data_IF_275800613334
#
_entry.id   IF_275800613334
#
_cell.length_a   1.000
_cell.length_b   1.000
_cell.length_c   1.000
_cell.angle_alpha   90.00
_cell.angle_beta   90.00
_cell.angle_gamma   90.00
#
_symmetry.space_group_name_H-M   'P 1'
#
loop_
_entity.id
_entity.type
_entity.pdbx_description
1 polymer ?
#
# COMPACT_ATOMS: atom_id res chain seq x y z
N UNK A 1 16.10 -9.68 -24.70
CA UNK A 1 15.73 -10.17 -23.91
C UNK A 1 14.47 -10.18 -22.84
N UNK A 2 13.40 -10.84 -23.41
CA UNK A 2 12.39 -10.08 -22.35
C UNK A 2 12.40 -9.73 -20.72
N UNK A 3 12.63 -8.98 -20.60
CA UNK A 3 12.98 -8.38 -19.21
C UNK A 3 11.47 -8.44 -18.22
N UNK A 4 11.76 -9.03 -16.57
CA UNK A 4 10.35 -9.36 -15.94
C UNK A 4 10.31 -8.04 -15.18
N UNK A 5 9.33 -7.85 -14.77
CA UNK A 5 8.87 -7.03 -14.33
C UNK A 5 9.45 -6.60 -13.16
N UNK A 6 9.61 -5.02 -12.55
CA UNK A 6 10.31 -4.58 -11.58
C UNK A 6 9.81 -5.36 -10.40
N UNK A 7 10.82 -5.48 -9.53
CA UNK A 7 10.68 -6.27 -8.41
C UNK A 7 10.80 -5.74 -6.94
N UNK A 8 9.88 -5.54 -5.79
CA UNK A 8 9.39 -4.98 -4.65
C UNK A 8 9.82 -5.75 -3.78
N UNK A 9 9.88 -5.45 -2.30
CA UNK A 9 9.61 -6.37 -1.34
C UNK A 9 8.51 -5.78 0.13
N UNK A 10 7.86 -6.83 -0.02
CA UNK A 10 6.76 -6.19 1.04
C UNK A 10 6.99 -6.66 2.51
N UNK A 11 7.27 -6.21 3.40
CA UNK A 11 7.25 -6.89 4.78
C UNK A 11 6.10 -6.20 5.80
N UNK A 12 5.29 -7.50 6.10
CA UNK A 12 3.96 -7.51 7.10
C UNK A 12 4.52 -7.70 8.86
N UNK A 13 4.53 -6.74 9.16
CA UNK A 13 4.68 -6.46 10.90
C UNK A 13 3.04 -6.62 11.47
N UNK A 14 2.49 -8.23 11.80
CA UNK A 14 1.54 -8.11 11.96
C UNK A 14 0.65 -7.84 13.78
N UNK A 15 1.44 -6.40 14.37
CA UNK A 15 1.29 -6.58 15.53
C UNK A 15 0.62 -4.94 16.27
N UNK A 16 -0.37 -4.85 16.31
CA UNK A 16 -0.84 -3.24 17.01
C UNK A 16 -0.81 -3.20 18.35
N UNK A 17 -0.74 -2.01 19.19
CA UNK A 17 -1.01 -1.94 20.51
C UNK A 17 -2.80 -1.93 20.89
N UNK A 18 -3.78 -1.81 19.68
CA UNK A 18 -5.06 -2.11 19.82
C UNK A 18 -5.02 -2.31 18.13
N UNK A 19 -6.23 -2.72 17.71
CA UNK A 19 -6.70 -3.16 16.79
C UNK A 19 -7.90 -2.16 16.75
N UNK A 20 -7.77 -1.51 15.63
CA UNK A 20 -9.20 -0.02 15.19
C UNK A 20 -10.25 -0.55 14.92
N UNK A 21 -11.52 -0.34 14.95
CA UNK A 21 -12.61 -1.49 15.40
C UNK A 21 -13.20 -1.43 13.13
N UNK A 22 -12.57 -0.23 12.46
CA UNK A 22 -12.88 -0.40 10.74
C UNK A 22 -11.59 -1.18 10.43
N UNK A 23 -10.85 -1.53 10.62
CA UNK A 23 -9.37 -1.99 10.38
C UNK A 23 -9.34 -3.66 9.90
N UNK A 24 -9.78 -3.91 8.63
CA UNK A 24 -9.60 -5.02 8.06
C UNK A 24 -8.48 -5.47 7.81
N UNK A 25 -7.25 -5.05 7.67
CA UNK A 25 -5.75 -5.07 8.09
C UNK A 25 -5.32 -6.79 8.80
N UNK A 26 -4.61 -7.51 8.07
CA UNK A 26 -4.14 -8.40 9.23
C UNK A 26 -3.11 -8.25 10.50
N UNK A 27 -4.04 -7.59 11.33
CA UNK A 27 -3.26 -6.72 12.37
C UNK A 27 -3.77 -7.49 13.84
N UNK A 28 -3.08 -8.06 14.67
CA UNK A 28 -3.59 -8.16 16.09
C UNK A 28 -2.80 -7.54 17.21
N UNK A 29 -4.05 -7.35 18.19
CA UNK A 29 -3.65 -6.59 19.38
C UNK A 29 -3.38 -6.80 20.14
N UNK A 30 -1.87 -6.62 20.24
CA UNK A 30 -1.24 -6.98 21.47
C UNK A 30 -1.60 -5.81 23.14
N UNK A 31 -1.80 -5.24 23.08
CA UNK A 31 -1.82 -4.02 24.26
C UNK A 31 -0.53 -3.53 24.32
N UNK A 32 -0.45 -2.10 25.27
CA UNK A 32 0.72 -1.14 25.22
C UNK A 32 2.10 -2.39 25.90
N UNK A 33 2.19 -2.95 27.22
CA UNK A 33 3.02 -3.52 27.80
C UNK A 33 3.49 -5.26 27.28
N UNK A 34 2.99 -5.64 26.18
CA UNK A 34 3.48 -6.87 25.54
C UNK A 34 4.49 -6.38 24.95
N UNK A 35 5.72 -7.22 25.34
CA UNK A 35 7.03 -7.53 24.90
C UNK A 35 6.51 -8.30 23.48
N UNK A 36 7.08 -7.77 22.09
CA UNK A 36 6.90 -8.50 20.91
C UNK A 36 8.30 -8.95 20.84
N UNK A 37 7.84 -10.32 20.47
CA UNK A 37 9.72 -11.25 19.86
C UNK A 37 10.27 -11.15 18.76
N UNK A 38 10.34 -9.83 18.93
CA UNK A 38 11.31 -9.06 17.93
C UNK A 38 13.02 -10.05 17.27
N UNK A 39 13.56 -10.11 17.87
CA UNK A 39 15.09 -11.33 17.51
C UNK A 39 14.24 -12.34 16.58
N UNK A 40 13.10 -13.25 17.42
CA UNK A 40 12.54 -14.81 16.79
C UNK A 40 11.72 -13.87 15.48
N UNK A 41 10.79 -12.67 15.27
CA UNK A 41 10.70 -12.72 13.90
C UNK A 41 11.28 -11.97 13.19
N UNK A 42 12.24 -11.14 13.24
CA UNK A 42 13.26 -10.94 12.56
C UNK A 42 14.11 -11.64 11.60
N UNK A 43 14.61 -12.92 12.53
CA UNK A 43 14.75 -14.54 12.13
C UNK A 43 14.00 -15.08 11.27
N UNK A 44 12.98 -14.97 12.07
CA UNK A 44 11.99 -16.01 10.85
C UNK A 44 11.74 -14.92 9.59
N UNK A 45 11.68 -13.98 9.51
CA UNK A 45 11.61 -12.32 8.13
C UNK A 45 12.97 -13.01 7.21
N UNK A 46 13.89 -13.31 7.87
CA UNK A 46 15.03 -13.60 7.03
C UNK A 46 15.31 -15.10 6.07
N UNK A 47 14.79 -15.78 7.59
CA UNK A 47 14.68 -17.22 6.71
C UNK A 47 13.08 -17.46 5.76
N UNK A 48 12.54 -16.56 5.92
CA UNK A 48 11.19 -16.69 4.65
C UNK A 48 11.35 -16.26 3.60
N UNK A 49 12.79 -14.93 3.66
CA UNK A 49 13.39 -14.71 2.18
C UNK A 49 14.23 -15.07 1.66
N UNK A 50 15.34 -16.26 2.91
CA UNK A 50 16.20 -17.57 2.14
C UNK A 50 15.38 -18.69 1.49
N UNK A 51 14.39 -18.94 1.66
CA UNK A 51 13.78 -19.81 1.08
C UNK A 51 12.88 -19.24 -0.24
N UNK A 52 12.50 -18.11 -0.26
CA UNK A 52 12.04 -17.82 -1.93
C UNK A 52 13.04 -16.62 -2.24
N UNK A 53 14.11 -17.07 -1.94
CA UNK A 53 15.44 -16.36 -2.34
C UNK A 53 15.12 -16.40 -3.86
N UNK A 54 15.65 -17.31 -4.22
CA UNK A 54 15.13 -18.42 -5.95
C UNK A 54 14.23 -17.44 -6.63
N UNK A 55 13.29 -16.65 -6.46
CA UNK A 55 12.39 -16.02 -7.50
C UNK A 55 12.78 -14.15 -7.45
N UNK A 56 13.57 -13.86 -6.66
CA UNK A 56 14.64 -12.75 -6.84
C UNK A 56 14.96 -12.65 -8.20
N UNK A 57 15.12 -13.83 -9.38
CA UNK A 57 16.07 -14.03 -10.40
C UNK A 57 17.33 -13.43 -11.13
N UNK A 58 18.08 -12.84 -9.55
CA UNK A 58 19.24 -12.24 -10.20
C UNK A 58 18.91 -10.21 -10.29
N UNK A 59 17.15 -10.13 -10.20
CA UNK A 59 17.05 -8.52 -10.03
C UNK A 59 17.61 -8.14 -8.98
N UNK A 60 17.28 -6.51 -9.15
CA UNK A 60 17.39 -5.71 -7.91
C UNK A 60 16.05 -5.18 -7.61
N UNK A 61 15.88 -5.15 -6.08
CA UNK A 61 14.92 -4.55 -5.67
C UNK A 61 14.70 -3.27 -5.78
N UNK A 62 13.68 -2.59 -6.39
CA UNK A 62 13.23 -1.16 -6.32
C UNK A 62 12.56 -0.65 -5.58
N UNK A 63 11.91 -0.96 -4.51
CA UNK A 63 11.39 -0.48 -3.09
C UNK A 63 10.83 -1.97 -1.83
N UNK A 64 11.16 -1.23 -1.06
CA UNK A 64 10.78 -1.79 0.34
C UNK A 64 9.75 -1.20 0.77
N UNK A 65 8.79 -2.29 1.44
CA UNK A 65 7.35 -1.34 2.08
C UNK A 65 6.78 -1.99 3.49
N UNK A 66 7.16 -1.56 4.54
CA UNK A 66 6.99 -2.26 5.95
C UNK A 66 5.69 -2.10 6.13
N UNK A 67 4.86 -2.56 6.46
CA UNK A 67 3.64 -2.30 6.67
C UNK A 67 2.25 -3.53 7.59
N UNK A 68 1.14 -3.24 7.62
CA UNK A 68 0.24 -4.04 8.00
C UNK A 68 -0.23 -3.99 9.38
N UNK A 69 0.24 -4.00 10.59
CA UNK A 69 -0.56 -3.58 12.06
C UNK A 69 0.62 -2.76 12.07
N UNK A 70 1.34 -2.27 13.19
CA UNK A 70 1.90 -0.96 13.53
C UNK A 70 3.47 -1.38 13.23
N UNK A 71 4.29 -1.48 12.37
CA UNK A 71 5.43 -1.52 12.21
C UNK A 71 6.53 -0.86 13.23
N UNK A 72 6.34 0.29 13.21
CA UNK A 72 6.61 1.09 14.10
C UNK A 72 6.66 0.94 15.83
N UNK A 73 6.17 0.12 15.95
CA UNK A 73 6.07 -0.81 17.31
C UNK A 73 7.95 -1.51 17.40
N UNK A 74 8.39 -1.58 16.51
CA UNK A 74 9.42 -2.44 16.38
C UNK A 74 10.71 -1.68 17.01
N UNK A 75 11.97 -2.08 17.52
CA UNK A 75 12.60 -1.28 17.99
C UNK A 75 14.01 -0.98 16.39
N UNK A 76 14.22 0.41 16.72
CA UNK A 76 15.31 0.38 15.82
C UNK A 76 16.44 -0.47 15.73
N UNK A 77 16.88 -0.74 16.49
CA UNK A 77 18.10 -1.98 16.47
C UNK A 77 17.55 -3.39 15.44
N UNK A 78 16.21 -3.57 15.81
CA UNK A 78 15.20 -4.71 15.06
C UNK A 78 15.50 -4.41 13.31
N UNK A 79 15.12 -3.12 13.26
CA UNK A 79 15.53 -2.60 11.69
C UNK A 79 16.47 -2.26 11.27
N UNK A 80 17.52 -2.09 12.01
CA UNK A 80 19.17 -2.24 11.43
C UNK A 80 19.62 -3.74 11.23
N UNK A 81 19.24 -4.89 12.16
CA UNK A 81 19.05 -5.94 12.20
C UNK A 81 18.60 -6.32 10.60
N UNK A 82 17.21 -6.20 10.40
CA UNK A 82 16.55 -6.51 9.27
C UNK A 82 17.35 -6.41 8.36
N UNK A 83 17.92 -5.03 7.83
CA UNK A 83 17.71 -3.95 6.71
C UNK A 83 19.55 -4.65 6.02
N UNK A 84 19.99 -4.91 7.47
CA UNK A 84 21.58 -5.43 7.15
C UNK A 84 21.37 -6.85 6.80
N UNK A 85 20.94 -7.93 7.14
CA UNK A 85 20.74 -9.11 6.53
C UNK A 85 19.81 -9.24 5.16
N UNK A 86 19.06 -7.92 4.82
CA UNK A 86 18.29 -7.71 3.80
C UNK A 86 19.66 -7.81 2.69
N UNK A 87 20.59 -6.70 2.79
CA UNK A 87 21.43 -6.33 1.94
C UNK A 87 22.46 -6.99 1.61
N UNK A 88 22.89 -8.54 2.86
CA UNK A 88 23.89 -9.32 2.54
C UNK A 88 22.64 -10.69 1.57
N UNK A 89 21.66 -10.76 1.04
CA UNK A 89 20.86 -11.31 0.39
C UNK A 89 20.43 -10.74 -1.20
N UNK A 90 19.77 -9.50 -0.83
CA UNK A 90 19.30 -8.74 -1.88
C UNK A 90 20.32 -8.28 -2.64
N UNK A 91 20.43 -7.83 -3.90
CA UNK A 91 20.90 -6.11 -4.36
C UNK A 91 19.74 -5.32 -4.11
N UNK A 92 20.08 -4.12 -4.05
CA UNK A 92 18.77 -2.89 -3.20
C UNK A 92 19.58 -2.14 -4.94
N UNK A 93 18.43 -1.07 -5.56
CA UNK A 93 18.73 -0.15 -6.72
C UNK A 93 19.12 0.38 -5.58
N UNK A 94 19.89 1.79 -6.05
CA UNK A 94 20.44 2.56 -5.51
C UNK A 94 20.02 3.20 -4.94
N UNK A 95 18.40 4.13 -5.38
CA UNK A 95 17.65 5.20 -5.00
C UNK A 95 16.06 4.94 -4.70
N UNK A 96 16.82 3.06 -3.80
CA UNK A 96 15.60 2.44 -3.43
C UNK A 96 15.02 3.48 -2.30
N UNK A 97 13.98 3.38 -2.48
CA UNK A 97 12.47 3.58 -1.70
C UNK A 97 12.49 2.53 -0.03
N UNK A 98 12.45 2.95 0.87
CA UNK A 98 12.30 1.99 1.83
C UNK A 98 11.23 2.60 2.73
N UNK A 99 9.89 2.34 2.80
CA UNK A 99 8.99 3.13 3.46
C UNK A 99 8.87 2.30 4.75
N UNK A 100 8.78 3.05 6.10
CA UNK A 100 7.75 2.06 7.52
C UNK A 100 6.55 2.95 7.83
N UNK A 101 5.59 2.04 8.20
CA UNK A 101 4.43 2.75 8.46
C UNK A 101 4.23 3.13 10.13
N UNK A 102 3.82 3.86 10.33
CA UNK A 102 4.08 4.73 11.83
C UNK A 102 2.79 4.99 12.16
N UNK A 103 2.19 4.95 13.56
CA UNK A 103 1.14 5.40 13.98
C UNK A 103 1.95 6.62 14.78
N UNK A 104 1.06 8.12 15.38
CA UNK A 104 1.46 8.84 16.10
C UNK A 104 1.99 8.96 17.95
N UNK A 105 1.94 7.38 18.16
CA UNK A 105 2.31 7.01 19.46
C UNK A 105 3.70 7.64 20.22
N UNK A 106 3.64 8.01 21.13
CA UNK A 106 5.11 8.86 21.93
C UNK A 106 6.15 8.01 21.91
N UNK A 107 6.34 6.92 21.97
CA UNK A 107 7.29 5.55 22.07
C UNK A 107 7.69 5.30 20.17
N UNK A 108 6.98 5.62 19.63
CA UNK A 108 7.29 5.27 17.98
C UNK A 108 7.99 6.72 17.25
N UNK A 109 7.44 8.10 18.31
CA UNK A 109 8.23 9.08 18.09
C UNK A 109 9.89 9.06 18.62
N UNK A 110 10.18 8.61 19.57
CA UNK A 110 11.74 8.32 20.25
C UNK A 110 12.71 7.55 19.26
N UNK A 111 12.08 6.65 17.99
CA UNK A 111 12.97 5.92 17.64
C UNK A 111 13.04 6.06 15.80
N UNK A 112 12.36 7.48 15.22
CA UNK A 112 12.45 8.03 13.85
C UNK A 112 14.05 8.04 13.50
N UNK A 113 14.44 8.43 14.36
CA UNK A 113 16.45 8.95 14.18
C UNK A 113 16.99 7.75 13.99
N UNK A 114 16.31 6.43 15.25
CA UNK A 114 17.02 5.03 14.88
C UNK A 114 16.84 4.24 13.31
N UNK A 115 14.88 4.59 13.12
CA UNK A 115 14.63 3.58 11.52
C UNK A 115 15.43 4.79 10.62
N UNK A 116 15.80 6.50 10.48
CA UNK A 116 16.40 7.03 9.51
C UNK A 116 17.96 6.12 9.57
N UNK A 117 18.68 6.08 10.57
CA UNK A 117 19.73 5.73 10.63
C UNK A 117 19.96 4.13 10.24
N UNK A 118 18.78 3.17 10.21
CA UNK A 118 19.14 1.72 9.71
C UNK A 118 19.28 1.85 8.36
N UNK A 119 18.35 2.91 7.49
CA UNK A 119 17.91 3.31 6.06
C UNK A 119 16.31 3.14 5.66
N UNK A 120 15.98 3.21 6.32
CA UNK A 120 14.62 3.41 5.93
C UNK A 120 14.03 5.40 5.90
N UNK A 121 13.77 5.60 4.20
CA UNK A 121 14.02 7.36 3.83
C UNK A 121 12.33 7.64 3.79
N UNK A 122 11.73 6.87 4.16
CA UNK A 122 10.37 7.38 4.04
C UNK A 122 9.30 6.89 5.56
N UNK A 123 8.60 7.61 5.26
CA UNK A 123 7.59 7.33 6.53
C UNK A 123 6.03 7.53 6.04
N UNK A 124 4.91 6.62 6.48
CA UNK A 124 3.58 6.93 6.37
C UNK A 124 2.96 6.73 7.57
N UNK A 125 2.70 8.01 7.70
CA UNK A 125 2.03 7.99 9.36
C UNK A 125 0.08 8.27 9.37
N UNK A 126 -0.10 7.59 10.15
CA UNK A 126 -1.51 7.32 10.24
C UNK A 126 -1.89 8.20 11.22
N UNK A 127 -2.78 9.01 10.44
CA UNK A 127 -3.29 10.33 11.89
C UNK A 127 -4.70 10.19 11.43
N UNK A 128 -5.48 9.64 10.33
CA UNK A 128 -7.14 9.91 9.66
C UNK A 128 -7.93 10.47 10.05
N UNK A 129 -7.80 11.56 11.81
CA UNK A 129 -8.36 13.15 11.27
C UNK A 129 -7.51 13.59 12.96
N UNK A 130 -7.45 14.82 12.69
CA UNK A 130 -6.76 15.54 13.76
C UNK A 130 -7.61 15.96 15.04
N UNK A 131 -9.21 15.93 14.57
CA UNK A 131 -10.39 16.24 15.66
C UNK A 131 -10.43 15.05 16.73
N UNK A 132 -10.07 15.19 17.82
CA UNK A 132 -10.85 14.71 18.95
C UNK A 132 -11.77 13.55 18.68
N UNK A 133 -13.20 14.19 18.29
CA UNK A 133 -14.27 13.31 18.39
C UNK A 133 -14.19 12.35 17.10
N UNK A 134 -13.33 12.69 16.27
CA UNK A 134 -13.47 11.63 14.94
C UNK A 134 -12.21 10.65 15.25
N UNK A 135 -11.22 11.07 16.02
CA UNK A 135 -10.30 9.99 16.70
C UNK A 135 -10.84 9.12 17.62
N UNK A 136 -11.94 9.24 18.26
CA UNK A 136 -12.90 8.79 19.42
C UNK A 136 -13.41 7.46 18.90
N UNK A 137 -14.30 8.05 17.66
CA UNK A 137 -15.25 7.78 17.04
C UNK A 137 -14.42 6.42 16.59
N UNK A 138 -13.47 6.55 15.96
CA UNK A 138 -12.44 5.43 14.88
C UNK A 138 -11.91 4.64 15.74
N UNK A 139 -11.63 4.81 17.34
CA UNK A 139 -11.26 3.78 18.50
C UNK A 139 -9.37 4.28 18.10
N UNK A 140 -9.06 5.31 17.67
CA UNK A 140 -8.31 5.80 17.88
C UNK A 140 -7.56 6.26 19.08
N UNK A 141 -5.84 5.80 19.31
CA UNK A 141 -5.55 6.07 20.91
C UNK A 141 -4.43 6.88 21.12
N UNK A 142 -4.41 7.73 19.46
CA UNK A 142 -3.49 9.03 19.81
C UNK A 142 -4.37 10.31 19.49
N UNK A 143 -3.96 11.68 19.57
CA UNK A 143 -4.52 12.62 19.60
C UNK A 143 -3.68 13.54 18.68
N UNK A 144 -4.43 14.51 17.93
CA UNK A 144 -4.30 15.36 16.60
C UNK A 144 -3.17 16.64 17.44
N UNK A 145 -2.62 16.44 18.34
CA UNK A 145 -1.51 17.28 19.04
C UNK A 145 -0.52 16.00 18.87
N UNK A 146 -0.66 14.64 19.07
CA UNK A 146 0.51 13.86 19.05
C UNK A 146 0.94 13.76 17.10
N UNK A 147 -0.13 13.46 16.97
CA UNK A 147 0.62 13.73 15.16
C UNK A 147 0.98 14.35 14.53
N UNK A 148 0.50 16.03 14.78
CA UNK A 148 1.27 17.11 14.73
C UNK A 148 2.99 17.02 15.65
N UNK A 149 3.14 16.71 16.74
CA UNK A 149 4.29 16.09 17.29
C UNK A 149 5.01 14.93 16.21
N UNK A 150 5.05 14.17 16.03
CA UNK A 150 5.09 13.11 15.47
C UNK A 150 5.43 13.54 13.95
N UNK A 151 5.13 14.63 13.07
CA UNK A 151 5.37 14.68 12.01
C UNK A 151 6.84 15.59 12.33
N UNK A 152 6.63 16.48 13.36
CA UNK A 152 8.17 17.27 13.70
C UNK A 152 9.23 16.51 13.98
N UNK A 153 9.21 15.06 14.82
CA UNK A 153 10.35 14.54 14.69
C UNK A 153 10.54 13.38 14.20
N UNK A 154 9.38 13.17 13.27
CA UNK A 154 9.94 12.55 11.99
C UNK A 154 11.05 13.94 11.13
N UNK A 155 10.68 15.18 11.00
CA UNK A 155 11.41 15.84 10.32
C UNK A 155 12.96 16.16 11.15
N UNK A 156 12.84 15.81 12.49
CA UNK A 156 14.06 16.14 13.44
C UNK A 156 15.11 15.22 12.90
N UNK A 157 14.22 14.04 12.97
CA UNK A 157 15.37 12.70 12.38
C UNK A 157 15.71 12.64 11.32
N UNK A 158 15.36 13.78 10.51
CA UNK A 158 15.92 13.93 8.91
C UNK A 158 15.29 12.84 8.02
N UNK A 159 13.90 12.79 7.92
CA UNK A 159 13.26 12.47 7.08
C UNK A 159 12.30 13.56 6.60
N UNK A 160 12.80 13.72 4.82
CA UNK A 160 12.54 14.65 3.57
C UNK A 160 11.21 14.22 3.25
N UNK A 161 10.59 12.65 3.37
CA UNK A 161 9.55 12.16 2.84
C UNK A 161 8.68 11.95 3.72
N UNK A 162 7.99 12.36 3.82
CA UNK A 162 6.74 11.95 4.86
C UNK A 162 5.55 11.94 3.79
N UNK A 163 4.61 10.24 4.14
CA UNK A 163 3.45 10.75 4.31
C UNK A 163 2.39 10.49 5.32
N UNK A 164 1.03 11.53 5.25
CA UNK A 164 0.11 11.34 6.66
C UNK A 164 -1.00 10.51 5.46
N UNK A 165 -1.49 9.47 6.30
CA UNK A 165 -2.83 9.06 5.75
C UNK A 165 -3.80 9.55 6.57
N UNK A 166 -4.79 10.46 6.02
CA UNK A 166 -6.15 10.84 6.76
C UNK A 166 -7.22 9.90 5.87
N UNK A 167 -8.50 10.17 7.20
CA UNK A 167 -9.60 9.68 6.42
C UNK A 167 -10.54 10.75 6.15
N UNK A 168 -11.83 10.60 5.37
CA UNK A 168 -13.32 11.26 5.20
C UNK A 168 -14.38 10.58 5.25
N UNK A 169 -15.10 10.79 5.45
CA UNK A 169 -16.75 10.28 5.46
C UNK A 169 -16.90 9.31 7.05
N UNK A 170 -16.35 9.83 8.09
CA UNK A 170 -16.09 9.83 9.26
C UNK A 170 -17.24 10.00 10.25
N UNK A 171 -17.73 9.33 10.57
CA UNK A 171 -19.02 9.94 11.82
C UNK A 171 -19.59 10.62 12.27
N UNK A 172 -20.68 11.50 11.94
CA UNK A 172 -20.69 12.94 12.17
C UNK A 172 -20.15 13.84 11.64
N UNK A 173 -19.13 13.46 10.36
CA UNK A 173 -18.10 14.45 9.98
C UNK A 173 -18.74 15.26 8.87
N UNK A 174 -18.54 16.82 9.15
CA UNK A 174 -19.17 17.51 8.43
C UNK A 174 -18.64 18.59 7.52
N UNK A 175 -18.26 18.90 6.17
CA UNK A 175 -17.33 19.71 4.92
C UNK A 175 -16.45 20.01 5.67
N UNK A 176 -16.73 21.18 6.85
CA UNK A 176 -15.79 21.81 7.59
C UNK A 176 -14.72 21.13 8.44
N UNK A 177 -15.06 19.76 9.25
CA UNK A 177 -14.36 19.40 9.58
C UNK A 177 -13.21 18.20 8.89
N UNK A 178 -14.20 17.96 7.47
CA UNK A 178 -12.63 16.98 6.57
C UNK A 178 -11.87 18.20 6.11
N UNK A 179 -12.40 19.37 5.61
CA UNK A 179 -11.50 19.96 4.87
C UNK A 179 -10.45 20.30 5.98
N UNK A 180 -10.96 20.79 7.14
CA UNK A 180 -10.06 21.23 8.45
C UNK A 180 -8.94 19.97 8.49
N UNK A 181 -9.23 18.97 8.72
CA UNK A 181 -8.42 18.02 8.73
C UNK A 181 -6.98 18.26 7.46
N UNK A 182 -7.43 17.93 6.20
CA UNK A 182 -6.71 18.58 4.94
C UNK A 182 -5.97 19.96 5.56
N UNK A 183 -6.12 20.94 5.71
CA UNK A 183 -5.64 21.83 6.26
C UNK A 183 -4.57 22.19 6.87
N UNK A 184 -4.95 21.11 8.29
CA UNK A 184 -3.86 21.16 9.30
C UNK A 184 -3.08 19.96 9.16
N UNK A 185 -3.25 19.07 8.06
CA UNK A 185 -2.06 17.85 7.91
C UNK A 185 -1.29 19.48 6.33
N UNK A 186 -1.56 20.00 5.82
CA UNK A 186 -1.46 21.07 4.48
C UNK A 186 -0.42 21.59 5.39
N UNK A 187 -0.85 22.24 6.92
CA UNK A 187 0.16 23.49 7.46
C UNK A 187 1.47 22.42 7.99
N UNK A 188 1.58 21.05 8.15
CA UNK A 188 2.13 20.48 8.54
C UNK A 188 3.18 19.44 6.87
N UNK A 189 3.07 20.65 6.13
CA UNK A 189 4.04 20.44 4.59
C UNK A 189 4.44 18.90 5.13
N UNK A 190 3.71 18.00 4.61
CA UNK A 190 4.27 16.55 3.95
C UNK A 190 3.94 16.80 2.53
N UNK A 191 5.02 15.76 2.19
CA UNK A 191 5.29 15.55 0.65
C UNK A 191 4.60 14.77 -0.01
N UNK A 192 3.55 13.78 0.67
CA UNK A 192 2.43 12.80 0.11
C UNK A 192 1.39 13.38 1.01
N UNK A 193 -0.03 12.29 0.97
CA UNK A 193 -1.40 12.03 1.53
C UNK A 193 -1.68 11.40 0.98
N UNK A 194 -2.12 10.33 2.14
CA UNK A 194 -3.24 9.70 1.52
C UNK A 194 -4.35 9.94 1.89
N UNK A 195 -5.26 10.09 1.19
CA UNK A 195 -6.73 10.54 2.17
C UNK A 195 -7.87 9.39 1.01
N UNK A 196 -8.21 9.19 2.05
CA UNK A 196 -9.25 8.14 1.30
C UNK A 196 -10.34 8.03 2.13
N UNK A 197 -11.51 7.40 1.95
CA UNK A 197 -13.47 7.12 2.65
C UNK A 197 -13.05 6.36 3.98
N UNK A 198 -13.46 6.07 4.47
CA UNK A 198 -13.95 5.28 5.66
C UNK A 198 -14.52 4.34 4.64
N UNK A 199 -14.33 3.55 4.49
CA UNK A 199 -15.25 2.38 3.99
C UNK A 199 -15.33 1.19 4.75
N UNK A 200 -16.68 0.22 5.04
CA UNK A 200 -17.05 -0.64 6.61
C UNK A 200 -17.04 -1.92 5.34
N UNK A 201 -15.34 -2.32 6.52
CA UNK A 201 -15.29 -3.54 5.29
C UNK A 201 -15.69 -4.96 5.94
N UNK A 202 -15.57 -5.81 5.21
CA UNK A 202 -16.15 -7.19 5.82
C UNK A 202 -15.20 -7.91 6.99
N UNK A 203 -16.13 -8.78 7.53
CA UNK A 203 -14.84 -8.98 9.38
C UNK A 203 -14.72 -7.90 10.58
N UNK A 204 -14.87 -6.74 10.27
CA UNK A 204 -14.73 -5.72 10.94
C UNK A 204 -15.75 -5.65 11.86
N UNK A 205 -15.61 -4.79 12.74
CA UNK A 205 -16.38 -4.24 13.69
C UNK A 205 -17.78 -3.59 13.36
N UNK A 206 -17.17 -2.54 12.64
CA UNK A 206 -18.11 -1.02 11.56
C UNK A 206 -18.67 -1.95 10.89
N UNK A 207 -18.11 -3.23 10.38
CA UNK A 207 -19.53 -3.76 9.17
C UNK A 207 -20.60 -4.26 9.97
N UNK A 208 -20.01 -5.22 11.57
CA UNK A 208 -21.30 -6.07 12.25
C UNK A 208 -22.03 -4.84 12.88
N UNK A 209 -21.44 -4.25 13.10
CA UNK A 209 -22.42 -3.40 14.54
C UNK A 209 -21.44 -1.25 13.43
N UNK A 210 -22.53 -1.33 12.16
CA UNK A 210 -22.11 0.23 11.01
C UNK A 210 -22.43 1.39 12.69
N UNK A 211 -21.87 2.27 12.52
CA UNK A 211 -21.67 3.58 12.78
C UNK A 211 -22.51 4.31 11.84
N UNK A 212 -23.40 5.57 11.92
CA UNK A 212 -23.52 6.74 11.44
C UNK A 212 -22.85 7.40 10.50
N UNK A 213 -22.48 7.20 8.95
CA UNK A 213 -21.89 7.72 8.08
C UNK A 213 -22.78 8.66 7.49
N UNK A 214 -22.01 9.56 6.99
CA UNK A 214 -22.82 10.70 6.26
C UNK A 214 -23.16 10.28 4.66
N UNK A 215 -24.79 10.90 4.38
CA UNK A 215 -25.13 10.55 3.23
C UNK A 215 -24.29 10.44 1.62
N UNK A 216 -24.48 10.37 0.63
CA UNK A 216 -24.04 10.52 -0.58
C UNK A 216 -23.33 11.87 -1.08
N UNK A 217 -24.83 12.81 -1.20
CA UNK A 217 -24.23 14.16 -1.52
C UNK A 217 -23.04 14.51 -0.73
N UNK A 218 -23.50 14.60 0.76
CA UNK A 218 -22.15 14.89 1.84
C UNK A 218 -21.04 13.74 1.33
N UNK A 219 -20.71 13.26 1.50
CA UNK A 219 -19.33 12.54 0.46
C UNK A 219 -19.40 13.09 -0.90
N UNK A 220 -19.96 13.54 -1.59
CA UNK A 220 -19.74 14.32 -2.82
C UNK A 220 -19.05 15.55 -2.57
N UNK A 221 -19.27 16.10 -2.21
CA UNK A 221 -19.09 17.81 -1.59
C UNK A 221 -17.60 17.65 -0.81
N UNK A 222 -17.46 17.04 0.23
CA UNK A 222 -15.97 16.52 0.92
C UNK A 222 -14.97 16.11 -0.13
N UNK A 223 -15.42 15.27 -1.13
CA UNK A 223 -14.40 14.67 -2.05
C UNK A 223 -13.80 15.51 -3.00
N UNK A 224 -14.87 16.51 -3.44
CA UNK A 224 -14.95 17.59 -4.36
C UNK A 224 -13.85 18.98 -3.76
N UNK A 225 -14.54 19.22 -2.80
CA UNK A 225 -14.03 20.55 -1.99
C UNK A 225 -12.49 19.94 -1.61
N UNK A 226 -12.34 19.16 -0.73
CA UNK A 226 -11.13 18.23 -0.64
C UNK A 226 -10.30 18.05 -2.00
N UNK A 227 -10.80 17.66 -2.99
CA UNK A 227 -9.47 17.75 -3.94
C UNK A 227 -9.24 18.56 -5.07
N UNK A 228 -10.41 19.67 -4.55
CA UNK A 228 -9.87 21.35 -5.23
C UNK A 228 -8.86 21.82 -4.18
N UNK A 229 -9.08 21.79 -3.23
CA UNK A 229 -7.71 22.15 -1.92
C UNK A 229 -6.44 21.22 -1.84
N UNK A 230 -6.61 20.24 -2.44
CA UNK A 230 -5.31 19.54 -2.79
C UNK A 230 -4.45 19.87 -3.70
N UNK A 231 -5.07 20.07 -4.66
CA UNK A 231 -4.57 20.70 -6.21
C UNK A 231 -4.15 22.12 -5.91
N UNK A 232 -4.89 23.21 -5.32
CA UNK A 232 -4.42 24.21 -4.69
C UNK A 232 -3.17 24.13 -4.01
N UNK A 233 -2.86 23.72 -3.53
CA UNK A 233 -1.62 23.11 -2.87
C UNK A 233 -0.76 22.72 -3.29
N UNK A 234 -0.66 22.26 -4.23
CA UNK A 234 0.66 21.91 -5.38
C UNK A 234 0.52 20.37 -4.87
N UNK A 235 -0.67 19.79 -4.72
CA UNK A 235 -0.51 17.81 -4.82
C UNK A 235 -1.15 17.26 -5.72
N UNK A 236 -0.49 16.77 -6.31
CA UNK A 236 -1.59 15.87 -7.65
C UNK A 236 -2.03 14.67 -7.38
N UNK A 237 -3.20 14.05 -7.37
CA UNK A 237 -3.58 12.92 -7.67
C UNK A 237 -3.00 12.01 -8.31
N UNK A 238 -2.25 11.19 -8.18
CA UNK A 238 -1.53 9.51 -8.84
C UNK A 238 -2.00 8.45 -8.76
N UNK A 239 -3.34 8.27 -7.83
CA UNK A 239 -3.80 7.20 -8.09
C UNK A 239 -5.58 7.72 -6.85
N UNK A 240 -6.19 6.63 -6.99
CA UNK A 240 -7.20 6.76 -6.44
C UNK A 240 -7.40 7.02 -4.83
N UNK A 241 -6.83 7.44 -3.95
CA UNK A 241 -6.41 7.89 -2.81
C UNK A 241 -5.53 8.24 -2.61
N UNK A 242 -4.41 8.97 -3.12
CA UNK A 242 -3.18 8.88 -3.04
C UNK A 242 -2.73 10.59 -3.76
N UNK A 243 -2.11 11.58 -3.40
CA UNK A 243 -1.69 12.72 -3.35
C UNK A 243 -0.64 13.04 -3.56
N UNK A 244 0.61 13.54 -4.01
CA UNK A 244 1.62 13.80 -3.90
C UNK A 244 2.34 15.37 -4.24
N UNK A 245 3.30 15.64 -3.59
CA UNK A 245 4.20 16.97 -4.49
C UNK A 245 4.86 16.19 -5.38
N UNK A 246 5.41 16.77 -6.74
CA UNK A 246 6.06 16.41 -7.56
C UNK A 246 7.24 15.42 -7.50
N UNK A 247 7.53 14.38 -7.64
CA UNK A 247 8.66 13.67 -7.43
C UNK A 247 8.79 12.89 -5.86
N UNK A 248 7.32 12.75 -5.81
CA UNK A 248 7.71 12.33 -4.01
C UNK A 248 6.26 10.97 -4.09
N UNK A 249 5.92 10.60 -5.36
CA UNK A 249 5.13 9.20 -4.95
C UNK A 249 5.71 8.38 -4.59
N UNK A 250 4.42 7.64 -3.89
CA UNK A 250 5.27 6.17 -3.31
C UNK A 250 6.30 5.09 -4.45
N UNK A 251 6.59 4.92 -4.66
CA UNK A 251 7.93 4.02 -5.73
C UNK A 251 7.04 2.62 -5.30
N UNK A 252 6.85 2.10 -4.07
CA UNK A 252 5.81 0.91 -4.17
C UNK A 252 5.01 0.82 -4.59
N UNK A 253 3.95 1.61 -4.26
CA UNK A 253 2.71 1.90 -4.69
C UNK A 253 2.77 1.44 -6.30
N UNK A 254 3.25 2.39 -6.64
CA UNK A 254 3.21 2.92 -8.48
C UNK A 254 3.74 1.35 -8.94
N UNK A 255 4.94 0.71 -8.02
CA UNK A 255 5.40 -0.62 -8.99
C UNK A 255 3.93 -1.56 -8.30
N UNK A 256 3.16 -1.65 -7.47
CA UNK A 256 1.94 -2.05 -7.39
C UNK A 256 0.98 -2.44 -8.71
N UNK A 257 0.58 -0.98 -8.86
CA UNK A 257 -0.58 -0.30 -9.48
C UNK A 257 0.19 -0.46 -11.16
N UNK A 258 1.32 -0.18 -11.72
CA UNK A 258 1.83 -1.16 -12.91
C UNK A 258 1.58 -2.51 -12.82
N UNK A 259 1.00 -3.17 -12.65
CA UNK A 259 1.73 -4.18 -12.32
C UNK A 259 2.79 -4.92 -12.46
N UNK A 260 3.82 -4.50 -11.41
CA UNK A 260 5.35 -5.04 -10.98
C UNK A 260 4.91 -6.33 -9.97
N UNK A 261 6.24 -6.70 -10.18
CA UNK A 261 6.04 -8.16 -9.06
C UNK A 261 6.54 -7.35 -8.02
N UNK A 262 6.28 -8.11 -6.61
CA UNK A 262 6.81 -7.73 -5.45
C UNK A 262 6.82 -9.42 -4.27
N UNK A 263 7.83 -9.15 -3.63
CA UNK A 263 8.20 -10.68 -3.06
C UNK A 263 7.30 -10.23 -1.44
N UNK A 264 6.57 -11.06 -1.11
CA UNK A 264 5.82 -11.20 0.57
C UNK A 264 6.41 -11.75 1.42
N UNK A 265 7.26 -11.00 2.95
CA UNK A 265 7.51 -11.96 4.13
C UNK A 265 6.94 -11.24 5.22
N UNK A 266 6.76 -12.18 6.06
CA UNK A 266 5.86 -12.14 7.24
C UNK A 266 4.89 -12.54 7.55
N UNK A 267 3.97 -12.80 8.70
CA UNK A 267 3.18 -13.02 8.71
C UNK A 267 1.49 -12.48 8.33
N UNK A 268 1.45 -13.38 7.36
CA UNK A 268 -0.25 -12.45 6.20
C UNK A 268 0.55 -12.18 5.05
N UNK A 269 1.74 -11.83 4.79
CA UNK A 269 2.31 -11.28 3.37
C UNK A 269 1.94 -11.84 2.51
N UNK A 270 1.67 -11.38 1.43
CA UNK A 270 1.27 -11.25 0.08
C UNK A 270 2.27 -11.38 -1.21
N UNK A 271 2.64 -11.95 -2.14
CA UNK A 271 3.38 -11.78 -3.49
C UNK A 271 3.10 -12.12 -4.46
N UNK A 272 3.23 -11.43 -5.46
CA UNK A 272 2.96 -11.26 -7.00
C UNK A 272 4.13 -11.59 -7.59
N UNK A 273 4.81 -12.45 -8.21
CA UNK A 273 5.87 -12.92 -8.56
C UNK A 273 5.65 -13.26 -10.53
N UNK A 274 6.03 -12.88 -11.41
CA UNK A 274 6.46 -13.76 -12.41
C UNK A 274 7.34 -14.11 -12.72
N UNK A 275 7.71 -14.84 -14.21
CA UNK A 275 8.76 -16.15 -14.35
C UNK A 275 8.57 -16.55 -15.58
N UNK A 276 9.75 -16.71 -16.73
CA UNK A 276 9.58 -17.36 -17.52
C UNK A 276 10.43 -18.72 -17.95
N UNK A 277 9.40 -19.38 -18.03
CA UNK A 277 10.00 -21.32 -17.91
C UNK A 277 11.09 -21.33 -19.60
N UNK A 278 11.61 -22.34 -19.24
CA UNK A 278 12.81 -22.38 -20.52
C UNK A 278 12.45 -22.74 -21.88
N UNK A 279 11.28 -22.84 -21.82
CA UNK A 279 10.40 -22.36 -23.22
C UNK A 279 9.74 -21.20 -23.86
N UNK A 280 9.85 -20.60 -23.10
CA UNK A 280 9.45 -19.11 -23.16
C UNK A 280 8.35 -18.62 -22.19
N UNK A 281 7.36 -19.25 -21.71
CA UNK A 281 5.91 -19.74 -21.27
C UNK A 281 6.34 -18.60 -20.17
N UNK A 282 5.65 -17.59 -20.26
CA UNK A 282 5.19 -16.73 -18.72
C UNK A 282 4.07 -17.07 -17.79
N UNK A 283 4.79 -17.48 -16.50
CA UNK A 283 3.68 -17.67 -15.17
C UNK A 283 4.09 -16.37 -14.16
N UNK A 284 2.55 -16.04 -13.83
CA UNK A 284 1.84 -15.22 -12.81
C UNK A 284 1.87 -15.89 -11.64
N UNK A 285 2.07 -16.06 -10.76
CA UNK A 285 1.73 -16.46 -9.50
C UNK A 285 1.64 -15.43 -8.48
N UNK A 286 0.47 -15.28 -7.40
CA UNK A 286 0.01 -14.85 -6.32
C UNK A 286 0.53 -15.79 -5.05
N UNK A 287 1.24 -15.56 -3.95
CA UNK A 287 1.72 -16.11 -3.03
C UNK A 287 0.96 -15.76 -1.89
N UNK A 288 1.08 -16.16 -0.49
CA UNK A 288 0.19 -16.05 0.76
C UNK A 288 1.29 -16.72 2.02
N UNK A 289 1.36 -15.84 2.95
CA UNK A 289 1.91 -16.60 4.19
C UNK A 289 0.95 -16.77 5.28
N UNK A 290 1.08 -17.51 6.11
CA UNK A 290 0.08 -17.89 7.40
C UNK A 290 -0.36 -16.09 8.05
N UNK A 291 -1.48 -16.22 7.91
CA UNK A 291 -2.09 -14.48 9.08
C UNK A 291 -1.46 -14.61 10.23
N UNK A 292 -1.79 -15.92 11.22
CA UNK A 292 -1.41 -15.72 12.82
C UNK A 292 0.17 -15.48 12.76
N UNK A 293 0.63 -14.62 13.82
CA UNK A 293 1.83 -14.44 13.89
C UNK A 293 2.20 -15.60 14.90
N UNK A 294 1.77 -16.54 15.57
CA UNK A 294 2.28 -17.88 16.42
C UNK A 294 2.61 -18.90 15.21
N UNK A 295 1.41 -18.73 14.18
CA UNK A 295 1.70 -20.15 13.24
C UNK A 295 2.68 -19.60 12.17
N UNK A 296 2.66 -18.40 12.00
CA UNK A 296 4.04 -17.89 10.87
C UNK A 296 5.60 -18.41 11.55
N UNK A 297 5.62 -17.92 12.91
CA UNK A 297 7.14 -17.96 13.58
C UNK A 297 6.86 -19.68 14.09
N UNK A 298 6.12 -20.36 13.59
CA UNK A 298 6.39 -21.99 13.90
C UNK A 298 6.49 -22.28 12.17
N UNK A 299 6.41 -21.80 11.49
CA UNK A 299 6.74 -21.87 10.03
C UNK A 299 8.72 -22.39 9.77
N UNK A 300 9.34 -21.78 11.03
CA UNK A 300 11.09 -21.73 10.73
C UNK A 300 11.71 -23.18 10.29
N UNK A 301 10.91 -24.15 11.22
CA UNK A 301 11.69 -25.18 11.89
C UNK A 301 10.23 -26.47 11.11
N UNK A 302 10.00 -25.92 9.95
CA UNK A 302 8.48 -26.88 9.43
C UNK A 302 8.77 -26.81 7.99
N UNK A 303 9.29 -28.34 7.64
CA UNK A 303 9.34 -29.06 6.34
C UNK A 303 8.31 -28.50 5.49
N UNK A 304 7.33 -27.73 5.43
CA UNK A 304 6.72 -27.04 4.20
C UNK A 304 7.10 -25.51 4.01
N UNK A 305 7.68 -24.97 5.31
CA UNK A 305 8.03 -23.78 5.09
C UNK A 305 7.48 -22.71 4.86
N UNK A 306 7.86 -21.38 4.78
CA UNK A 306 6.75 -20.56 5.33
C UNK A 306 5.88 -19.74 4.23
N UNK A 307 5.64 -20.52 2.36
CA UNK A 307 4.49 -20.06 1.97
C UNK A 307 3.46 -21.32 2.46
N UNK A 308 2.31 -20.90 2.79
CA UNK A 308 0.76 -20.75 2.99
C UNK A 308 -0.13 -21.80 2.24
N UNK A 309 0.10 -20.69 0.93
CA UNK A 309 -0.69 -21.06 -0.50
C UNK A 309 -0.50 -20.26 -1.67
N UNK A 310 -0.86 -20.19 -3.00
CA UNK A 310 -0.36 -19.63 -4.01
C UNK A 310 -1.59 -20.00 -4.89
N UNK A 311 -1.51 -19.58 -5.56
CA UNK A 311 -2.65 -19.58 -7.20
C UNK A 311 -1.78 -18.79 -8.15
N UNK A 312 -1.60 -19.44 -9.45
CA UNK A 312 -1.15 -19.62 -10.55
C UNK A 312 -2.19 -18.43 -11.73
N UNK A 313 -2.05 -17.57 -11.78
CA UNK A 313 -2.44 -16.26 -12.09
C UNK A 313 -3.10 -16.81 -13.91
N UNK A 314 -4.33 -17.55 -14.34
CA UNK A 314 -4.78 -17.68 -15.42
C UNK A 314 -5.12 -16.77 -16.83
N UNK A 315 -4.29 -17.15 -17.59
CA UNK A 315 -4.33 -16.09 -19.07
C UNK A 315 -5.50 -15.80 -18.95
N UNK A 316 -6.74 -16.27 -19.00
CA UNK A 316 -8.34 -15.39 -19.07
C UNK A 316 -8.24 -14.42 -17.98
N UNK A 317 -8.06 -14.31 -16.90
CA UNK A 317 -8.17 -13.48 -15.85
C UNK A 317 -7.08 -12.21 -15.60
N UNK A 318 -6.21 -12.43 -17.12
CA UNK A 318 -4.96 -11.53 -16.82
C UNK A 318 -5.60 -10.01 -17.49
N UNK A 319 -6.45 -10.30 -18.42
CA UNK A 319 -7.04 -8.61 -18.57
C UNK A 319 -7.51 -7.55 -17.48
N UNK A 320 -8.52 -8.38 -16.68
CA UNK A 320 -9.20 -8.10 -15.66
C UNK A 320 -8.06 -7.39 -14.07
N UNK A 321 -7.63 -8.60 -14.01
CA UNK A 321 -6.26 -8.41 -13.21
C UNK A 321 -5.30 -7.06 -13.32
N UNK A 322 -4.82 -7.13 -14.61
CA UNK A 322 -3.75 -6.01 -14.90
C UNK A 322 -4.16 -4.63 -14.75
N UNK A 323 -5.53 -4.54 -15.52
CA UNK A 323 -6.44 -3.24 -15.60
C UNK A 323 -7.04 -2.76 -14.29
N UNK A 324 -7.03 -3.70 -13.68
CA UNK A 324 -7.76 -2.92 -12.12
C UNK A 324 -6.78 -2.62 -11.34
N UNK A 325 -5.75 -2.67 -11.54
CA UNK A 325 -4.08 -2.04 -11.00
C UNK A 325 -3.72 -1.15 -12.17
N UNK A 326 -3.33 -0.75 -12.81
CA UNK A 326 -2.95 -0.18 -14.42
C UNK A 326 -4.11 1.36 -13.97
N UNK A 327 -5.66 1.10 -14.13
CA UNK A 327 -6.48 2.19 -14.61
C UNK A 327 -6.50 2.58 -13.00
N UNK A 328 -6.26 2.50 -12.05
CA UNK A 328 -6.29 2.82 -10.93
C UNK A 328 -5.70 4.54 -10.80
N UNK A 329 -3.87 4.05 -11.54
CA UNK A 329 -3.65 5.77 -12.12
C UNK A 329 -4.44 6.72 -12.62
N UNK A 330 -3.91 7.84 -12.51
CA UNK A 330 -4.60 8.91 -13.02
C UNK A 330 -4.13 9.11 -14.15
N UNK A 331 -2.89 8.78 -14.61
CA UNK A 331 -2.56 8.75 -15.77
C UNK A 331 -2.28 7.72 -16.49
N UNK A 332 -2.55 6.74 -15.52
CA UNK A 332 -2.86 5.10 -16.43
C UNK A 332 -1.38 4.67 -16.81
N UNK A 333 -1.06 3.91 -17.56
CA UNK A 333 0.11 3.07 -18.14
C UNK A 333 0.39 3.36 -19.64
N UNK A 334 1.67 2.82 -19.61
CA UNK A 334 2.35 3.24 -21.66
C UNK A 334 1.30 1.41 -21.63
N UNK A 335 0.98 1.44 -23.20
CA UNK A 335 0.52 0.10 -23.42
C UNK A 335 1.24 -0.86 -23.49
N UNK A 336 2.62 -0.65 -23.76
CA UNK A 336 3.79 -1.80 -23.58
C UNK A 336 3.81 -2.55 -22.29
N UNK A 337 3.60 -1.54 -21.56
CA UNK A 337 3.46 -2.39 -19.84
C UNK A 337 2.52 -4.06 -20.33
N UNK A 338 1.73 -3.45 -20.52
CA UNK A 338 0.87 -4.88 -20.98
C UNK A 338 1.97 -6.29 -20.99
N UNK A 339 1.91 -6.01 -22.39
CA UNK A 339 2.89 -7.03 -22.93
C UNK A 339 4.21 -6.87 -22.39
N UNK A 340 4.47 -6.45 -21.63
CA UNK A 340 6.14 -6.06 -21.00
C UNK A 340 5.90 -7.11 -19.61
N UNK A 341 4.54 -7.12 -18.72
CA UNK A 341 4.02 -7.29 -17.75
C UNK A 341 3.51 -8.28 -17.41
N UNK A 342 3.02 -9.17 -18.78
CA UNK A 342 2.00 -10.50 -19.01
C UNK A 342 2.66 -11.26 -20.11
N UNK A 343 3.51 -11.16 -20.42
CA UNK A 343 3.65 -11.58 -21.72
C UNK A 343 2.43 -12.20 -22.69
N UNK A 344 1.32 -11.29 -22.53
CA UNK A 344 0.32 -11.69 -23.74
C UNK A 344 0.45 -10.45 -24.74
N UNK A 345 0.22 -10.46 -26.08
CA UNK A 345 -0.02 -9.87 -26.77
C UNK A 345 -1.24 -8.51 -26.48
N UNK A 346 -0.88 -7.33 -27.27
CA UNK A 346 -2.15 -6.56 -27.18
C UNK A 346 -3.45 -7.30 -27.68
N UNK A 347 -3.44 -7.94 -29.24
CA UNK A 347 -4.71 -8.28 -29.91
C UNK A 347 -5.50 -9.15 -28.63
N UNK A 348 -5.17 -9.28 -27.21
CA UNK A 348 -6.26 -9.75 -26.21
C UNK A 348 -7.19 -8.86 -25.52
N UNK A 349 -6.52 -7.77 -25.82
CA UNK A 349 -7.21 -6.38 -24.98
C UNK A 349 -8.22 -5.80 -26.14
N UNK A 350 -7.55 -5.23 -27.08
CA UNK A 350 -7.58 -4.50 -27.84
C UNK A 350 -9.51 -4.71 -28.55
N UNK A 351 -10.59 -5.14 -28.98
CA UNK A 351 -11.88 -5.51 -28.71
C UNK A 351 -12.17 -4.46 -27.33
N UNK A 352 -11.99 -4.73 -26.23
CA UNK A 352 -12.38 -4.58 -25.27
C UNK A 352 -12.03 -3.13 -25.09
N UNK A 353 -10.93 -2.55 -25.69
CA UNK A 353 -10.01 -1.60 -25.27
C UNK A 353 -10.88 -0.47 -26.33
N UNK A 354 -11.03 -1.09 -27.45
CA UNK A 354 -12.05 -0.34 -28.55
C UNK A 354 -13.24 -0.08 -27.89
N UNK A 355 -14.18 -0.75 -27.05
CA UNK A 355 -15.65 -0.67 -26.70
C UNK A 355 -15.95 0.35 -25.67
N UNK A 356 -14.56 0.28 -24.53
CA UNK A 356 -14.11 1.23 -23.49
C UNK A 356 -14.13 2.53 -23.79
N UNK A 357 -13.65 2.71 -25.51
CA UNK A 357 -13.08 4.22 -25.84
C UNK A 357 -14.44 4.71 -26.57
N UNK A 358 -14.79 4.06 -26.93
CA UNK A 358 -16.43 4.14 -27.76
C UNK A 358 -17.67 4.81 -26.50
N UNK A 359 -17.63 4.32 -25.16
CA UNK A 359 -17.73 4.64 -24.36
C UNK A 359 -17.47 5.98 -23.39
N UNK A 360 -16.24 6.70 -24.02
CA UNK A 360 -15.38 7.29 -23.32
C UNK A 360 -15.06 7.24 -22.24
N UNK A 361 -15.07 6.01 -21.61
CA UNK A 361 -14.09 5.49 -20.49
C UNK A 361 -12.87 5.53 -20.60
N UNK A 362 -12.30 4.75 -21.49
CA UNK A 362 -10.87 5.27 -21.36
C UNK A 362 -10.49 6.44 -22.95
N UNK A 363 -9.08 6.79 -22.80
CA UNK A 363 -8.77 7.48 -23.28
C UNK A 363 -8.40 7.19 -24.72
N UNK A 364 -8.62 7.99 -25.93
CA UNK A 364 -8.15 7.78 -27.23
C UNK A 364 -6.67 7.16 -27.45
N UNK A 365 -5.72 7.35 -26.86
CA UNK A 365 -4.39 7.57 -26.89
C UNK A 365 -4.47 6.28 -26.98
N UNK A 366 -3.48 5.46 -28.09
CA UNK A 366 -3.03 4.84 -28.55
C UNK A 366 -1.90 3.73 -27.77
N UNK A 367 -1.26 4.66 -27.47
CA UNK A 367 -0.12 4.53 -26.54
C UNK A 367 -0.13 4.55 -24.91
N UNK A 368 -1.63 4.79 -24.56
CA UNK A 368 -1.55 4.57 -23.10
C UNK A 368 -2.86 3.97 -22.73
N UNK A 369 -3.12 3.57 -21.47
CA UNK A 369 -4.14 2.57 -20.74
C UNK A 369 -4.43 3.46 -19.59
N UNK A 370 -5.33 4.42 -19.53
CA UNK A 370 -5.80 5.67 -19.06
C UNK A 370 -6.89 5.66 -19.40
N UNK A 371 -7.59 5.87 -18.15
CA UNK A 371 -9.41 5.87 -17.76
C UNK A 371 -9.44 7.47 -17.65
N UNK A 372 -10.75 8.01 -18.26
CA UNK A 372 -10.87 9.37 -18.86
C UNK A 372 -11.35 9.98 -17.38
N UNK A 373 -10.85 10.91 -17.29
CA UNK A 373 -11.57 11.51 -16.20
C UNK A 373 -13.55 11.05 -15.82
N UNK A 374 -14.16 10.86 -16.57
CA UNK A 374 -15.44 10.02 -16.22
C UNK A 374 -14.81 8.22 -16.34
N UNK A 375 -14.19 8.26 -16.97
CA UNK A 375 -14.13 6.46 -16.22
C UNK A 375 -13.38 6.25 -15.18
N UNK A 376 -12.65 7.20 -14.49
CA UNK A 376 -12.42 6.99 -12.71
C UNK A 376 -13.28 6.95 -12.38
N UNK A 377 -14.40 8.08 -12.37
CA UNK A 377 -16.02 7.56 -11.53
C UNK A 377 -16.61 6.42 -11.87
N UNK A 378 -16.35 5.82 -13.03
CA UNK A 378 -17.03 4.67 -13.13
C UNK A 378 -16.13 3.60 -13.35
N UNK A 379 -15.20 3.62 -13.17
CA UNK A 379 -13.90 2.40 -12.47
C UNK A 379 -14.49 1.26 -12.67
N UNK A 380 -15.29 1.02 -11.85
CA UNK A 380 -16.16 -0.65 -11.84
C UNK A 380 -16.58 -1.24 -13.33
N UNK A 381 -17.67 -0.16 -13.53
CA UNK A 381 -17.86 -0.58 -15.19
C UNK A 381 -17.04 -0.67 -16.04
N UNK A 382 -16.16 0.37 -15.67
CA UNK A 382 -14.99 0.33 -17.03
C UNK A 382 -14.27 -1.33 -16.84
N UNK A 383 -13.94 -1.42 -15.73
CA UNK A 383 -13.49 -3.06 -15.44
C UNK A 383 -14.17 -4.08 -16.19
N UNK A 384 -15.93 -3.93 -15.69
CA UNK A 384 -16.59 -5.13 -16.02
C UNK A 384 -16.42 -5.49 -17.66
N UNK A 385 -16.19 -4.45 -18.58
CA UNK A 385 -15.98 -4.61 -20.05
C UNK A 385 -14.51 -6.04 -20.08
N UNK A 386 -13.63 -6.11 -18.86
CA UNK A 386 -12.37 -6.72 -19.14
C UNK A 386 -12.71 -8.25 -18.44
N UNK A 387 -13.72 -8.29 -17.30
CA UNK A 387 -14.16 -9.57 -16.88
C UNK A 387 -14.98 -10.72 -17.78
N UNK A 388 -14.80 -11.97 -17.56
CA UNK A 388 -15.46 -13.14 -18.68
C UNK A 388 -16.95 -12.80 -17.89
N UNK A 389 -17.34 -12.79 -16.62
CA UNK A 389 -18.96 -13.18 -15.91
C UNK A 389 -19.32 -12.51 -16.90
N UNK A 390 -18.91 -10.70 -17.59
CA UNK A 390 -20.13 -10.14 -17.77
C UNK A 390 -20.37 -9.78 -19.25
#
# INVERSE_FOLDING_TARGET
MMDLPPLALYIHVPWCVRKCPYCDFNSHGVGRDTELPETRYIDALLADLDQDHHAVQGREIVSIFIGGGTPSLLSASAYQRLLDGLRQRLIFARDIEITLEANPGTVEQTRFEGYRRSGINRLSIGVQSFAAGQLEALGRIHSGGEAKRAVRSAREAGFDNVNLDLMHGLPGQTLAAALGDIEQALALEPTHLSWYQLTLEPNTEFFSHPPPLPDEERLWDIQDAGHDLLESADFSRYEISAYARPGRQAHHNLNYWRFGDYLGIGAGAHGKLSSIDPAGRWRIERRWKTRQPEAYLRRMNDPRGFVAGGQTVERRALPLEFLMNALRLTDGVDVEDWENHTGQPLSELTPRLEAARRQGLLTTSPSRLQATPQGLLFLNDLLALFDEEA
#
